data_IF_668788307931
#
_entry.id   IF_668788307931
#
_cell.length_a   1.000
_cell.length_b   1.000
_cell.length_c   1.000
_cell.angle_alpha   90.00
_cell.angle_beta   90.00
_cell.angle_gamma   90.00
#
_symmetry.space_group_name_H-M   'P 1'
#
loop_
_entity.id
_entity.type
_entity.pdbx_description
1 polymer ?
#
# COMPACT_ATOMS: atom_id res chain seq x y z
N UNK A 1 -9.27 -0.20 -11.70
CA UNK A 1 -9.41 0.06 -10.40
C UNK A 1 -8.25 -0.98 -10.31
N UNK A 2 -7.60 -2.13 -11.12
CA UNK A 2 -7.23 -3.01 -10.32
C UNK A 2 -5.97 -2.84 -9.63
N UNK A 3 -5.42 -1.71 -10.06
CA UNK A 3 -3.53 -1.84 -10.16
C UNK A 3 -3.89 -0.87 -8.88
N UNK A 4 -4.69 0.06 -8.81
CA UNK A 4 -4.79 0.99 -7.65
C UNK A 4 -5.59 0.01 -6.60
N UNK A 5 -6.55 -1.02 -6.50
CA UNK A 5 -7.17 -1.60 -5.14
C UNK A 5 -5.56 -2.65 -4.72
N UNK A 6 -5.30 -2.98 -5.82
CA UNK A 6 -3.72 -4.32 -5.24
C UNK A 6 -2.82 -3.11 -4.55
N UNK A 7 -2.36 -1.91 -5.14
CA UNK A 7 -1.28 -1.37 -4.43
C UNK A 7 -2.17 -0.49 -2.94
N UNK A 8 -3.26 0.08 -2.88
CA UNK A 8 -3.65 0.13 -1.71
C UNK A 8 -3.71 -0.88 -0.75
N UNK A 9 -4.40 -2.29 -1.13
CA UNK A 9 -4.42 -3.31 0.37
C UNK A 9 -2.99 -3.58 0.57
N UNK A 10 -1.81 -3.35 -0.59
CA UNK A 10 -0.61 -3.83 0.23
C UNK A 10 0.09 -2.55 0.89
N UNK A 11 -0.09 -0.99 0.38
CA UNK A 11 0.13 -0.05 1.29
C UNK A 11 -0.41 -0.24 2.86
N UNK A 12 -1.26 -0.62 3.02
CA UNK A 12 -2.29 -1.04 4.13
C UNK A 12 -1.43 -2.08 4.85
N UNK A 13 -1.24 -3.39 4.52
CA UNK A 13 -0.34 -4.51 4.81
C UNK A 13 0.81 -4.01 5.05
N UNK A 14 1.74 -3.25 4.14
CA UNK A 14 3.01 -2.89 4.59
C UNK A 14 3.28 -1.84 5.77
N UNK A 15 1.93 -1.19 6.10
CA UNK A 15 2.54 0.01 6.95
C UNK A 15 1.78 -0.44 8.74
N UNK A 16 1.29 -1.34 8.54
CA UNK A 16 0.86 -2.32 9.64
C UNK A 16 1.99 -2.56 10.93
N UNK A 17 2.36 -2.84 12.12
CA UNK A 17 3.69 -3.23 12.86
C UNK A 17 3.44 -4.87 12.30
N UNK A 18 4.87 -5.24 12.52
CA UNK A 18 5.20 -6.39 12.60
C UNK A 18 5.98 -6.56 11.52
N UNK A 19 6.98 -7.67 11.03
CA UNK A 19 7.60 -7.80 9.35
C UNK A 19 6.32 -8.07 8.38
N UNK A 20 6.36 -7.11 7.51
CA UNK A 20 5.69 -7.30 5.97
C UNK A 20 6.34 -8.76 5.20
N UNK A 21 5.46 -9.62 5.22
CA UNK A 21 5.68 -10.93 4.36
C UNK A 21 4.89 -10.71 3.51
N UNK A 22 5.49 -10.86 1.95
CA UNK A 22 4.48 -10.80 0.62
C UNK A 22 5.57 -11.98 -0.14
N UNK A 23 4.26 -12.43 -0.46
CA UNK A 23 4.05 -13.50 -1.43
C UNK A 23 4.60 -13.79 -2.72
N UNK A 24 5.80 -14.14 -3.17
CA UNK A 24 6.00 -14.49 -4.17
C UNK A 24 5.14 -13.84 -5.73
N UNK A 25 4.31 -14.53 -5.85
CA UNK A 25 3.79 -13.88 -7.22
C UNK A 25 2.64 -13.13 -6.71
N UNK A 26 2.54 -12.35 -5.58
CA UNK A 26 2.08 -11.25 -5.06
C UNK A 26 3.12 -9.92 -5.08
N UNK A 27 4.09 -10.00 -5.81
CA UNK A 27 5.21 -8.91 -5.68
C UNK A 27 4.92 -8.69 -7.67
N UNK A 28 4.61 -9.98 -8.06
CA UNK A 28 4.30 -9.77 -9.72
C UNK A 28 2.80 -9.06 -9.93
N UNK A 29 1.54 -9.65 -9.31
CA UNK A 29 0.52 -9.22 -9.38
C UNK A 29 0.31 -10.40 -10.08
N UNK A 30 0.48 -11.77 -9.82
CA UNK A 30 0.36 -12.47 -10.91
C UNK A 30 -1.22 -12.74 -10.93
N UNK A 31 -1.87 -13.18 -11.31
CA UNK A 31 -3.12 -13.92 -11.96
C UNK A 31 -3.48 -15.17 -10.86
N UNK A 32 -4.40 -15.89 -11.31
CA UNK A 32 -4.45 -17.25 -10.43
C UNK A 32 -4.82 -17.53 -11.94
N UNK A 33 -3.97 -18.95 -11.60
CA UNK A 33 -3.80 -20.37 -12.84
C UNK A 33 -5.08 -20.91 -12.53
N UNK A 34 -6.62 -20.54 -13.11
CA UNK A 34 -7.58 -21.24 -13.15
C UNK A 34 -7.55 -22.29 -14.42
N UNK A 35 -6.58 -22.31 -15.58
CA UNK A 35 -6.54 -23.28 -16.36
C UNK A 35 -5.65 -24.23 -15.32
N UNK A 36 -5.11 -24.47 -14.60
CA UNK A 36 -4.14 -25.22 -14.10
C UNK A 36 -5.27 -26.10 -13.01
N UNK A 37 -6.03 -25.22 -12.43
CA UNK A 37 -7.34 -25.50 -11.29
C UNK A 37 -7.86 -26.67 -12.25
N UNK A 38 -8.18 -26.33 -13.57
CA UNK A 38 -9.49 -26.56 -13.69
C UNK A 38 -9.09 -28.36 -14.42
N UNK A 39 -7.49 -28.70 -14.76
CA UNK A 39 -6.88 -29.87 -14.85
C UNK A 39 -6.71 -30.37 -13.69
N UNK A 40 -6.64 -30.12 -12.47
CA UNK A 40 -5.54 -30.91 -10.95
C UNK A 40 -6.84 -30.81 -10.16
N UNK A 41 -7.82 -30.32 -10.14
CA UNK A 41 -9.32 -29.71 -9.17
C UNK A 41 -8.62 -29.60 -7.84
N UNK A 42 -7.46 -28.94 -7.68
CA UNK A 42 -6.45 -28.60 -6.60
C UNK A 42 -6.90 -26.88 -6.39
N UNK A 43 -7.90 -26.67 -5.11
CA UNK A 43 -7.94 -25.50 -5.08
C UNK A 43 -6.68 -24.70 -4.58
N UNK A 44 -5.23 -25.09 -3.83
CA UNK A 44 -3.67 -24.83 -4.12
C UNK A 44 -3.40 -24.35 -5.17
N UNK A 45 -3.72 -24.80 -6.15
CA UNK A 45 -3.11 -24.38 -7.99
C UNK A 45 -3.12 -23.74 -8.03
N UNK A 46 -4.77 -22.82 -7.78
CA UNK A 46 -5.09 -21.65 -8.16
C UNK A 46 -3.94 -20.27 -8.12
N UNK A 47 -3.43 -20.34 -6.83
CA UNK A 47 -2.35 -19.29 -6.76
C UNK A 47 -0.97 -19.37 -6.25
N UNK A 48 -0.60 -20.48 -7.22
CA UNK A 48 0.60 -21.46 -6.73
C UNK A 48 1.45 -21.25 -8.54
N UNK A 49 0.69 -20.42 -9.27
CA UNK A 49 1.47 -20.01 -10.75
C UNK A 49 2.99 -20.50 -10.58
N UNK A 50 3.62 -21.13 -11.48
CA UNK A 50 5.29 -21.27 -11.52
C UNK A 50 5.69 -20.43 -12.60
N UNK A 51 6.95 -19.55 -12.00
CA UNK A 51 7.40 -18.63 -13.25
C UNK A 51 8.67 -19.14 -13.86
N UNK A 52 8.80 -19.33 -15.46
CA UNK A 52 10.06 -19.36 -15.50
C UNK A 52 10.85 -18.34 -15.19
N UNK A 53 12.55 -18.29 -14.63
CA UNK A 53 12.88 -16.99 -14.25
C UNK A 53 13.39 -16.62 -15.67
N UNK A 54 13.20 -16.99 -16.67
CA UNK A 54 13.38 -15.91 -18.30
C UNK A 54 12.47 -15.34 -18.25
N UNK A 55 11.29 -15.81 -18.90
CA UNK A 55 9.93 -15.15 -18.46
C UNK A 55 9.61 -14.12 -17.58
N UNK A 56 9.91 -14.37 -16.70
CA UNK A 56 9.49 -13.07 -15.35
C UNK A 56 10.94 -12.12 -15.39
N UNK A 57 11.89 -12.52 -15.94
CA UNK A 57 12.76 -11.33 -16.27
C UNK A 57 12.73 -10.22 -17.50
N UNK A 58 12.18 -11.09 -18.42
CA UNK A 58 12.12 -10.60 -19.46
C UNK A 58 10.75 -9.28 -19.18
N UNK A 59 9.76 -10.03 -18.83
CA UNK A 59 8.75 -9.32 -18.10
C UNK A 59 8.83 -8.20 -17.05
N UNK A 60 10.08 -8.27 -16.70
CA UNK A 60 10.29 -6.72 -15.72
C UNK A 60 11.61 -6.16 -15.90
N UNK A 61 11.95 -6.15 -17.50
CA UNK A 61 12.76 -5.39 -18.13
C UNK A 61 11.75 -4.69 -18.82
N UNK A 62 10.62 -5.20 -19.13
CA UNK A 62 9.53 -4.21 -20.26
C UNK A 62 9.10 -3.75 -18.90
N UNK A 63 9.23 -1.97 -19.53
CA UNK A 63 8.54 -0.84 -18.36
C UNK A 63 7.31 -0.73 -18.51
N UNK A 64 6.59 -1.29 -19.46
CA UNK A 64 5.12 -0.92 -19.10
C UNK A 64 4.38 -2.36 -18.76
N UNK A 65 4.95 -3.64 -19.06
CA UNK A 65 4.55 -4.70 -18.26
C UNK A 65 3.97 -4.65 -16.94
N UNK A 66 2.62 -5.67 -16.84
CA UNK A 66 1.69 -5.22 -15.82
C UNK A 66 2.85 -6.23 -14.25
N UNK A 67 3.65 -7.11 -14.51
CA UNK A 67 4.53 -7.42 -13.57
C UNK A 67 5.75 -6.19 -13.17
N UNK A 68 6.12 -5.95 -14.02
CA UNK A 68 6.94 -4.52 -14.12
C UNK A 68 6.48 -3.71 -13.38
N UNK A 69 4.94 -2.92 -13.79
CA UNK A 69 4.51 -1.77 -12.73
C UNK A 69 4.28 -2.26 -11.41
N UNK A 70 3.75 -3.90 -11.14
CA UNK A 70 3.34 -4.24 -10.04
C UNK A 70 4.85 -4.18 -9.22
N UNK A 71 5.67 -4.49 -9.40
CA UNK A 71 6.90 -4.83 -8.50
C UNK A 71 7.66 -3.45 -8.03
N UNK A 72 7.70 -2.71 -9.30
CA UNK A 72 8.58 -1.33 -8.65
C UNK A 72 7.58 -0.65 -7.82
N UNK A 73 5.97 -0.61 -7.79
CA UNK A 73 5.02 0.01 -6.82
C UNK A 73 5.11 -0.50 -5.40
N UNK A 74 5.29 -2.27 -5.37
CA UNK A 74 5.59 -2.89 -3.88
C UNK A 74 7.08 -2.10 -3.42
N UNK A 75 8.20 -2.34 -4.45
CA UNK A 75 9.33 -1.83 -4.10
C UNK A 75 9.30 -0.59 -3.20
N UNK A 76 9.08 0.29 -4.44
CA UNK A 76 8.96 1.81 -3.79
C UNK A 76 8.44 1.68 -2.17
N UNK A 77 7.11 0.82 -1.93
CA UNK A 77 6.52 1.53 -0.95
C UNK A 77 7.60 0.55 0.50
N UNK A 78 7.92 -0.90 0.39
CA UNK A 78 9.00 -1.02 0.44
C UNK A 78 10.60 -0.62 1.28
N UNK A 79 10.75 0.45 0.21
CA UNK A 79 11.89 1.20 0.49
C UNK A 79 11.88 2.56 0.86
N UNK A 80 10.39 3.24 1.16
CA UNK A 80 10.11 4.54 1.64
C UNK A 80 9.77 3.61 3.41
N UNK A 81 9.27 2.55 3.61
CA UNK A 81 8.69 2.46 5.06
C UNK A 81 10.05 1.69 5.70
N UNK A 82 11.58 1.27 4.95
CA UNK A 82 12.37 0.94 5.85
C UNK A 82 13.15 2.24 6.47
N UNK A 83 13.00 3.02 5.48
CA UNK A 83 13.50 4.70 5.82
C UNK A 83 12.65 5.18 7.32
N UNK A 84 11.49 4.69 7.67
CA UNK A 84 10.76 5.58 8.47
C UNK A 84 11.00 4.40 10.06
N UNK A 85 11.20 5.48 10.83
CA UNK A 85 11.23 4.96 12.22
C UNK A 85 9.91 4.73 12.74
N UNK A 86 8.84 5.06 12.50
CA UNK A 86 7.35 5.32 12.53
C UNK A 86 7.08 3.84 12.51
N UNK A 87 7.46 3.05 11.52
CA UNK A 87 7.33 1.91 10.62
C UNK A 87 8.34 0.79 11.72
N UNK A 88 8.91 0.77 12.29
CA UNK A 88 8.99 -0.40 12.80
C UNK A 88 8.43 -1.49 13.44
N UNK A 89 8.94 -2.72 13.50
CA UNK A 89 8.00 -3.87 13.51
C UNK A 89 6.78 -3.71 14.87
N UNK A 90 7.89 -2.75 15.84
CA UNK A 90 7.36 -3.19 17.37
C UNK A 90 6.79 -1.57 17.87
N UNK A 91 6.75 -0.54 16.76
CA UNK A 91 6.57 0.60 16.83
C UNK A 91 4.67 0.90 17.46
N UNK A 92 4.08 1.52 18.36
CA UNK A 92 2.76 2.04 18.20
C UNK A 92 1.94 1.85 17.19
N UNK A 93 0.53 1.01 16.90
CA UNK A 93 -0.47 1.28 16.26
C UNK A 93 -2.02 2.13 16.70
N UNK A 94 -1.75 3.24 16.31
CA UNK A 94 -3.78 3.27 17.07
C UNK A 94 -4.35 3.15 15.95
N UNK A 95 -5.71 2.98 15.64
CA UNK A 95 -6.38 3.42 14.66
C UNK A 95 -7.43 4.66 14.83
N UNK A 96 -7.43 4.92 13.89
CA UNK A 96 -8.08 6.10 13.66
C UNK A 96 -9.76 5.96 12.86
N UNK A 97 -10.70 7.01 13.11
CA UNK A 97 -12.15 6.73 12.43
C UNK A 97 -12.09 7.77 11.98
N UNK A 98 -12.50 7.41 10.53
CA UNK A 98 -12.73 8.60 8.99
C UNK A 98 -13.81 7.81 8.51
N UNK A 99 -14.67 7.13 9.06
CA UNK A 99 -15.81 6.63 8.47
C UNK A 99 -15.89 5.56 7.80
N UNK A 100 -16.61 4.37 7.40
CA UNK A 100 -16.70 3.54 6.66
C UNK A 100 -16.38 3.73 5.43
N UNK A 101 -15.92 4.11 4.70
CA UNK A 101 -15.06 4.20 3.13
C UNK A 101 -13.75 4.67 3.58
N UNK A 102 -12.78 5.33 4.49
CA UNK A 102 -11.66 5.59 4.63
C UNK A 102 -11.14 4.87 5.51
N UNK A 103 -10.17 3.69 5.06
CA UNK A 103 -9.32 3.27 6.70
C UNK A 103 -8.41 3.71 7.06
N UNK A 104 -8.07 4.15 7.98
CA UNK A 104 -6.72 4.66 8.63
C UNK A 104 -6.55 4.65 9.84
N UNK A 105 -4.78 4.86 10.05
CA UNK A 105 -4.36 4.43 11.52
C UNK A 105 -2.86 5.32 11.66
N UNK A 106 -2.53 5.80 12.79
CA UNK A 106 -1.26 6.32 12.99
C UNK A 106 -0.54 5.11 13.42
N UNK A 107 0.77 5.61 13.28
CA UNK A 107 2.18 4.85 13.80
C UNK A 107 3.33 5.75 14.42
N UNK A 108 3.35 5.38 15.20
CA UNK A 108 4.36 6.24 16.34
C UNK A 108 5.27 5.68 17.11
N UNK A 109 6.76 6.33 16.37
CA UNK A 109 8.34 5.64 16.73
C UNK A 109 8.28 5.57 17.66
N UNK A 110 9.10 4.28 18.21
CA UNK A 110 9.38 3.80 19.75
C UNK A 110 10.25 5.02 20.51
N UNK A 111 10.73 5.74 19.77
CA UNK A 111 11.25 7.55 20.34
C UNK A 111 10.23 8.52 20.41
N UNK A 112 8.99 8.32 19.80
CA UNK A 112 8.33 9.34 19.98
C UNK A 112 8.35 10.61 18.70
N UNK A 113 9.33 10.52 18.14
CA UNK A 113 9.55 11.46 17.86
C UNK A 113 9.27 11.84 16.27
N UNK A 114 8.46 10.47 15.46
CA UNK A 114 7.75 10.50 14.56
C UNK A 114 6.24 9.95 14.58
N UNK A 115 5.50 10.62 13.86
CA UNK A 115 4.40 9.78 13.48
C UNK A 115 4.40 9.76 12.07
N UNK A 116 3.85 8.81 11.78
CA UNK A 116 3.37 8.45 10.10
C UNK A 116 1.52 8.12 10.22
N UNK A 117 1.05 9.22 9.72
CA UNK A 117 -0.91 8.74 9.54
C UNK A 117 -0.78 7.87 8.03
N UNK A 118 -1.54 6.82 8.04
CA UNK A 118 -2.04 6.13 6.97
C UNK A 118 -2.83 6.53 6.99
N UNK A 119 -3.08 6.21 5.73
CA UNK A 119 -5.22 6.83 5.12
C UNK A 119 -5.27 6.41 3.92
N UNK A 120 -6.17 5.60 4.20
CA UNK A 120 -6.70 4.99 2.59
C UNK A 120 -7.79 5.14 2.25
N UNK A 121 -8.50 5.46 0.99
CA UNK A 121 -9.64 5.25 0.38
C UNK A 121 -10.08 3.90 0.36
N UNK A 122 -10.91 3.38 0.60
CA UNK A 122 -11.63 2.14 0.26
C UNK A 122 -12.58 2.18 -0.65
N UNK A 123 -12.81 2.88 -1.60
CA UNK A 123 -13.97 2.88 -2.30
C UNK A 123 -13.32 3.45 -3.50
N UNK A 124 -14.44 2.82 -4.72
CA UNK A 124 -14.02 3.44 -6.47
C UNK A 124 -14.88 4.53 -6.43
N UNK A 125 -14.58 6.03 -5.50
CA UNK A 125 -15.22 6.93 -5.83
C UNK A 125 -14.19 8.14 -4.87
N UNK A 126 -14.27 9.33 -4.85
CA UNK A 126 -13.57 9.91 -4.45
C UNK A 126 -13.93 10.36 -3.01
N UNK A 127 -12.67 10.21 -2.17
CA UNK A 127 -13.22 10.63 -0.46
C UNK A 127 -12.89 11.78 -0.12
N UNK A 128 -13.37 12.29 1.25
CA UNK A 128 -13.13 13.53 2.08
C UNK A 128 -12.79 13.16 3.19
N UNK A 129 -12.04 13.86 3.77
CA UNK A 129 -11.79 13.62 5.47
C UNK A 129 -11.00 14.82 5.82
N UNK A 130 -11.11 15.14 7.25
CA UNK A 130 -10.44 15.84 8.24
C UNK A 130 -9.42 15.96 8.39
N UNK A 131 -8.28 16.40 8.28
CA UNK A 131 -7.06 16.57 8.55
C UNK A 131 -7.04 17.35 10.32
N UNK A 132 -6.16 16.88 11.40
CA UNK A 132 -6.48 17.83 12.36
C UNK A 132 -5.33 18.72 12.14
N UNK A 133 -5.83 20.16 12.60
CA UNK A 133 -4.85 21.51 12.04
C UNK A 133 -3.57 21.03 13.27
N UNK A 134 -3.42 20.49 13.61
CA UNK A 134 -2.89 20.62 15.18
C UNK A 134 -1.30 19.58 14.88
N UNK A 135 -1.27 18.40 13.00
CA UNK A 135 -0.58 17.56 12.86
C UNK A 135 0.68 18.91 12.29
N UNK A 136 0.96 20.29 12.50
CA UNK A 136 1.82 20.71 12.12
C UNK A 136 2.25 19.99 10.61
N UNK A 137 2.95 20.75 10.21
CA UNK A 137 3.60 20.62 8.70
C UNK A 137 3.70 19.24 8.02
N UNK A 138 2.73 18.82 7.71
CA UNK A 138 2.90 17.04 7.23
C UNK A 138 3.19 16.80 6.08
N UNK A 139 4.36 16.19 5.53
CA UNK A 139 4.57 15.83 4.52
C UNK A 139 3.91 13.93 3.99
N UNK A 140 3.20 13.83 2.51
CA UNK A 140 3.16 12.67 2.02
C UNK A 140 4.36 11.73 1.61
N UNK A 141 4.82 11.01 2.41
CA UNK A 141 6.18 9.80 2.04
C UNK A 141 5.54 9.63 0.40
N UNK A 142 4.52 8.78 0.48
CA UNK A 142 4.42 8.40 -0.80
C UNK A 142 4.57 9.06 -2.43
N UNK A 143 4.97 10.60 -1.81
CA UNK A 143 5.21 11.69 -3.33
C UNK A 143 4.02 11.88 -3.98
N UNK A 144 2.83 11.60 -3.68
CA UNK A 144 1.61 12.59 -4.39
C UNK A 144 1.34 13.64 -3.87
N UNK A 145 1.04 14.50 -4.88
CA UNK A 145 0.25 15.63 -4.20
C UNK A 145 -0.55 15.34 -3.30
N UNK A 146 -0.83 16.08 -2.16
CA UNK A 146 -2.18 16.12 -1.53
C UNK A 146 -2.67 17.05 -2.31
N UNK A 147 -4.38 16.58 -2.74
CA UNK A 147 -5.24 17.24 -2.50
C UNK A 147 -5.86 17.75 -1.44
N UNK A 148 -5.52 18.99 -0.81
CA UNK A 148 -6.41 19.76 0.13
C UNK A 148 -7.24 21.09 0.13
N UNK A 149 -8.44 20.62 0.37
CA UNK A 149 -9.26 21.78 0.15
C UNK A 149 -9.93 22.53 1.46
N UNK A 150 -9.86 23.55 1.34
CA UNK A 150 -10.04 24.69 2.00
C UNK A 150 -9.15 24.63 3.76
N UNK A 151 -8.13 24.15 3.30
CA UNK A 151 -6.95 23.60 3.93
C UNK A 151 -7.32 22.90 5.42
N UNK A 152 -8.43 22.24 5.34
CA UNK A 152 -8.74 21.14 6.29
C UNK A 152 -9.05 20.27 5.96
N UNK A 153 -9.17 19.94 4.39
CA UNK A 153 -10.13 18.29 4.21
C UNK A 153 -8.93 18.10 2.99
N UNK A 154 -8.32 16.66 3.15
CA UNK A 154 -8.18 16.13 2.30
C UNK A 154 -8.51 14.79 1.50
N UNK A 155 -8.97 15.29 0.11
CA UNK A 155 -9.50 14.68 -0.86
C UNK A 155 -8.48 13.62 -1.53
N UNK A 156 -9.05 11.87 -0.84
CA UNK A 156 -8.60 10.96 -1.17
C UNK A 156 -8.95 10.19 -2.88
N UNK A 157 -8.22 10.59 -3.88
CA UNK A 157 -8.61 9.30 -5.03
C UNK A 157 -9.25 8.19 -4.79
N UNK A 158 -10.10 7.34 -5.84
CA UNK A 158 -10.04 6.09 -5.35
C UNK A 158 -8.79 5.06 -5.39
N UNK A 159 -9.34 4.40 -4.53
CA UNK A 159 -8.06 3.30 -3.82
C UNK A 159 -7.32 4.16 -3.48
N UNK A 160 -6.71 5.67 -3.05
CA UNK A 160 -5.50 6.55 -2.88
C UNK A 160 -5.34 6.12 -1.36
N UNK A 161 -3.79 6.06 -1.21
CA UNK A 161 -3.07 5.90 -0.05
C UNK A 161 -2.41 6.88 0.05
N UNK A 162 -2.10 7.51 1.53
CA UNK A 162 -1.15 8.18 1.59
C UNK A 162 -0.86 8.04 2.76
N UNK A 163 0.55 8.29 3.26
CA UNK A 163 1.32 8.09 4.34
C UNK A 163 1.49 9.42 4.75
N UNK A 164 0.85 10.20 6.18
CA UNK A 164 1.15 11.23 6.02
C UNK A 164 2.58 11.47 7.42
N UNK A 165 3.30 12.20 7.37
CA UNK A 165 4.50 12.45 7.96
C UNK A 165 5.12 13.37 8.49
N UNK A 166 5.11 13.60 9.96
CA UNK A 166 5.42 15.29 10.90
C UNK A 166 6.86 15.76 10.42
N UNK A 167 7.60 13.99 9.83
CA UNK A 167 9.24 14.72 9.78
C UNK A 167 9.69 14.60 8.21
#
# INVERSE_FOLDING_TARGET
>A
FYLERYVSAHAIMISFEGIPAIYFNSMFGTSNDEAKFIITGNNRDVNRYRWNLKNISNKLKTNNSKQSIFYNKLCRLLNIRRKQKAFHPNAQRINLDFGPKIYGFKRISKDKKQIVICITNLSSKPQKTKIDKNSGKVRNLLGSKMNIENKKFLVLKPFETVWLSNN
#
